data_IF_128201118083
#
_entry.id   IF_128201118083
#
_cell.length_a   1.000
_cell.length_b   1.000
_cell.length_c   1.000
_cell.angle_alpha   90.00
_cell.angle_beta   90.00
_cell.angle_gamma   90.00
#
_symmetry.space_group_name_H-M   'P 1'
#
loop_
_entity.id
_entity.type
_entity.pdbx_description
1 polymer ?
#
# COMPACT_ATOMS: atom_id res chain seq x y z
N UNK A 1 -59.69 -24.49 49.36
CA UNK A 1 -59.07 -23.19 50.17
C UNK A 1 -57.51 -23.48 49.83
N UNK A 2 -57.32 -22.01 49.24
CA UNK A 2 -56.56 -20.85 49.59
C UNK A 2 -55.09 -21.33 50.46
N UNK A 3 -53.99 -20.70 49.96
CA UNK A 3 -53.42 -19.13 49.65
C UNK A 3 -52.26 -19.31 48.43
N UNK A 4 -53.01 -18.10 47.63
CA UNK A 4 -51.76 -17.23 46.86
C UNK A 4 -50.89 -16.96 47.77
N UNK A 5 -49.38 -16.23 47.62
CA UNK A 5 -48.64 -15.18 47.65
C UNK A 5 -48.12 -14.70 46.20
N UNK A 6 -48.41 -13.92 46.27
CA UNK A 6 -47.49 -12.88 45.01
C UNK A 6 -45.81 -12.55 45.81
N UNK A 7 -44.86 -12.55 44.83
CA UNK A 7 -43.77 -12.06 45.13
C UNK A 7 -43.56 -10.48 43.61
N UNK A 8 -43.72 -9.61 44.23
CA UNK A 8 -43.15 -8.84 43.72
C UNK A 8 -41.69 -8.41 43.37
N UNK A 9 -41.33 -7.72 42.53
CA UNK A 9 -40.19 -7.29 42.27
C UNK A 9 -39.61 -6.42 42.34
N UNK A 10 -38.58 -6.23 43.77
CA UNK A 10 -38.10 -5.05 44.00
C UNK A 10 -36.79 -4.39 42.88
N UNK A 11 -37.04 -3.26 42.48
CA UNK A 11 -36.07 -2.68 41.75
C UNK A 11 -34.83 -2.16 42.97
N UNK A 12 -33.53 -3.25 42.77
CA UNK A 12 -32.19 -2.18 43.64
C UNK A 12 -31.67 -1.00 42.99
N UNK A 13 -31.80 0.01 43.82
CA UNK A 13 -31.53 1.41 43.67
C UNK A 13 -29.41 1.42 44.07
N UNK A 14 -28.73 1.52 43.49
CA UNK A 14 -27.41 1.37 43.98
C UNK A 14 -27.05 2.38 45.27
N UNK A 15 -26.53 2.66 46.12
CA UNK A 15 -26.02 3.00 47.49
C UNK A 15 -25.88 4.34 47.23
N UNK A 16 -25.93 5.18 48.24
CA UNK A 16 -25.74 6.79 47.64
C UNK A 16 -24.04 6.85 47.95
N UNK A 17 -23.90 6.04 48.33
CA UNK A 17 -21.89 5.88 48.22
C UNK A 17 -21.42 5.39 47.10
N UNK A 18 -22.28 4.87 46.20
CA UNK A 18 -21.93 4.11 44.91
C UNK A 18 -21.82 5.35 44.16
N UNK A 19 -22.56 6.10 43.87
CA UNK A 19 -23.33 7.38 43.05
C UNK A 19 -22.02 8.29 43.40
N UNK A 20 -21.45 8.49 44.83
CA UNK A 20 -20.57 9.62 44.75
C UNK A 20 -19.41 9.39 44.65
N UNK A 21 -18.53 8.11 44.15
CA UNK A 21 -17.58 7.20 43.77
C UNK A 21 -17.61 7.49 42.28
N UNK A 22 -18.66 7.18 41.15
CA UNK A 22 -18.55 7.37 40.44
C UNK A 22 -18.88 9.05 39.62
N UNK A 23 -19.41 9.71 40.39
CA UNK A 23 -19.08 11.24 40.81
C UNK A 23 -17.69 11.47 40.45
N UNK A 24 -16.74 11.55 41.47
CA UNK A 24 -15.54 11.60 41.67
C UNK A 24 -15.03 11.18 40.74
N UNK A 25 -15.36 9.76 39.83
CA UNK A 25 -14.49 9.19 39.01
C UNK A 25 -14.80 10.21 37.46
N UNK A 26 -15.68 10.62 37.60
CA UNK A 26 -15.56 11.63 36.04
C UNK A 26 -15.54 12.71 36.33
N UNK A 27 -15.19 13.38 38.01
CA UNK A 27 -14.60 14.76 37.32
C UNK A 27 -12.62 14.34 37.69
N UNK A 28 -12.17 13.17 37.77
CA UNK A 28 -10.89 12.70 37.98
C UNK A 28 -10.76 12.83 36.01
N UNK A 29 -11.63 11.98 35.55
CA UNK A 29 -11.25 11.65 34.38
C UNK A 29 -11.29 13.16 33.46
N UNK A 30 -11.92 13.82 33.90
CA UNK A 30 -12.41 15.81 33.37
C UNK A 30 -11.18 16.31 33.62
N UNK A 31 -10.38 16.42 34.59
CA UNK A 31 -9.84 16.97 35.56
C UNK A 31 -8.38 16.48 34.81
N UNK A 32 -7.81 15.50 34.32
CA UNK A 32 -6.72 14.91 33.60
C UNK A 32 -7.08 15.25 32.39
N UNK A 33 -8.20 15.82 31.77
CA UNK A 33 -8.52 16.00 30.36
C UNK A 33 -8.30 17.52 30.10
N UNK A 34 -8.26 18.04 31.25
CA UNK A 34 -8.39 19.51 31.17
C UNK A 34 -6.68 19.90 31.66
N UNK A 35 -6.13 18.88 32.23
CA UNK A 35 -4.66 19.31 32.48
C UNK A 35 -3.71 18.67 31.16
N UNK A 36 -4.11 17.65 30.84
CA UNK A 36 -3.15 17.42 29.42
C UNK A 36 -3.75 17.98 27.84
N UNK A 37 -4.50 19.57 28.06
CA UNK A 37 -4.56 20.74 27.15
C UNK A 37 -3.13 21.52 27.81
N UNK A 38 -2.53 21.74 28.42
CA UNK A 38 -2.00 22.98 28.72
C UNK A 38 -0.54 22.36 28.74
N UNK A 39 0.07 20.67 28.92
CA UNK A 39 1.12 20.47 28.60
C UNK A 39 2.17 20.29 27.51
N UNK A 40 3.10 21.13 26.91
CA UNK A 40 4.21 20.65 26.04
C UNK A 40 3.93 21.31 24.70
N UNK A 41 3.77 22.96 24.39
CA UNK A 41 4.28 23.38 23.67
C UNK A 41 5.90 23.50 23.75
N UNK A 42 6.48 22.63 23.24
CA UNK A 42 8.63 22.58 23.24
C UNK A 42 8.34 23.35 21.87
N UNK A 43 8.88 24.65 21.61
CA UNK A 43 9.31 25.15 20.50
C UNK A 43 9.39 24.39 19.37
N UNK A 44 8.85 24.24 18.29
CA UNK A 44 9.76 22.85 16.94
C UNK A 44 11.33 22.72 16.96
N UNK A 45 12.14 21.87 17.18
CA UNK A 45 13.18 21.61 16.52
C UNK A 45 13.79 22.42 15.31
N UNK A 46 14.08 22.89 14.75
CA UNK A 46 14.83 23.38 13.71
C UNK A 46 14.24 22.32 12.56
N UNK A 47 14.75 21.26 12.97
CA UNK A 47 14.53 19.61 11.65
C UNK A 47 12.55 20.02 11.30
N UNK A 48 11.85 20.22 12.53
CA UNK A 48 10.11 20.33 12.41
C UNK A 48 10.52 21.86 11.33
N UNK A 49 10.48 23.02 11.97
CA UNK A 49 10.65 24.37 11.29
C UNK A 49 11.12 23.90 9.82
N UNK A 50 12.05 23.53 9.59
CA UNK A 50 11.98 22.84 8.14
C UNK A 50 11.24 22.13 7.77
N UNK A 51 10.62 21.16 8.00
CA UNK A 51 9.32 20.48 7.41
C UNK A 51 8.38 21.23 7.54
N UNK A 52 7.85 22.33 7.87
CA UNK A 52 6.54 23.04 8.55
C UNK A 52 6.94 24.08 7.44
N UNK A 53 8.12 24.37 6.67
CA UNK A 53 8.88 25.42 5.59
C UNK A 53 8.41 24.84 4.28
N UNK A 54 8.66 23.19 4.02
CA UNK A 54 9.10 22.80 2.70
C UNK A 54 7.26 22.81 2.68
N UNK A 55 5.97 22.12 3.55
CA UNK A 55 5.00 21.61 2.89
C UNK A 55 3.76 23.44 2.96
N UNK A 56 4.75 24.50 2.99
CA UNK A 56 3.72 25.47 3.13
C UNK A 56 3.92 26.54 1.72
N UNK A 57 4.48 25.64 0.49
CA UNK A 57 4.66 26.28 -0.87
C UNK A 57 3.26 25.90 -1.25
N UNK A 58 2.28 26.29 -1.22
CA UNK A 58 1.39 26.28 -2.10
C UNK A 58 0.81 27.45 -2.05
N UNK A 59 0.90 28.11 -2.85
CA UNK A 59 -0.30 29.53 -3.14
C UNK A 59 -1.60 29.22 -3.18
N UNK A 60 -2.60 30.04 -2.63
CA UNK A 60 -3.92 29.65 -2.02
C UNK A 60 -4.26 28.67 -1.45
N UNK A 61 -3.63 29.36 -0.03
CA UNK A 61 -3.58 27.92 1.43
C UNK A 61 -5.22 27.95 1.75
N UNK A 62 -5.83 26.72 1.19
CA UNK A 62 -6.57 25.59 2.32
C UNK A 62 -5.50 25.00 3.04
N UNK A 63 -5.46 24.95 4.29
CA UNK A 63 -3.95 24.27 5.17
C UNK A 63 -5.06 22.30 4.43
N UNK A 64 -4.85 21.49 3.48
CA UNK A 64 -5.01 21.06 3.53
C UNK A 64 -4.50 19.70 4.26
N UNK A 65 -5.76 19.05 5.28
CA UNK A 65 -5.58 18.12 6.17
C UNK A 65 -4.69 17.08 5.59
N UNK A 66 -3.58 16.39 5.91
CA UNK A 66 -2.66 15.40 5.58
C UNK A 66 -3.36 13.95 5.48
N UNK A 67 -3.91 13.99 6.83
CA UNK A 67 -5.26 12.58 6.88
C UNK A 67 -6.12 12.81 5.86
N UNK A 68 -6.88 13.77 6.06
CA UNK A 68 -7.91 13.70 4.93
C UNK A 68 -7.25 13.89 3.39
N UNK A 69 -6.33 14.23 2.92
CA UNK A 69 -5.56 14.30 1.72
C UNK A 69 -5.08 12.53 1.51
N UNK A 70 -4.66 12.01 2.30
CA UNK A 70 -3.99 10.81 2.23
C UNK A 70 -5.65 9.75 2.04
N UNK A 71 -6.12 10.11 3.15
CA UNK A 71 -7.96 8.89 2.91
C UNK A 71 -8.59 9.13 1.84
N UNK A 72 -8.50 10.38 1.35
CA UNK A 72 -9.36 10.26 0.15
C UNK A 72 -8.62 9.74 -1.17
N UNK A 73 -7.37 9.14 -1.31
CA UNK A 73 -6.63 8.25 -2.34
C UNK A 73 -7.56 6.63 -2.17
N UNK A 74 -8.00 6.29 -1.22
CA UNK A 74 -8.38 5.01 -0.65
C UNK A 74 -9.91 4.91 -1.44
N UNK A 75 -10.49 3.95 -2.00
CA UNK A 75 -12.07 3.76 -2.61
C UNK A 75 -12.47 3.85 -1.40
N UNK A 76 -13.94 4.70 -1.34
CA UNK A 76 -14.91 4.88 -0.47
C UNK A 76 -15.61 3.26 -0.47
N UNK A 77 -15.66 2.72 0.84
CA UNK A 77 -16.61 1.39 1.06
C UNK A 77 -17.86 1.64 0.87
N UNK A 78 -18.28 0.67 0.05
CA UNK A 78 -19.95 1.06 -0.18
C UNK A 78 -20.45 0.29 0.65
N UNK A 79 -22.09 1.17 1.30
CA UNK A 79 -22.59 0.76 2.62
C UNK A 79 -23.17 -0.29 1.97
N UNK A 80 -23.99 -1.24 3.02
CA UNK A 80 -25.13 -2.23 2.46
C UNK A 80 -26.05 -1.13 1.49
N UNK A 81 -26.52 -0.27 2.54
CA UNK A 81 -27.26 0.56 1.51
C UNK A 81 -27.25 1.12 0.02
N UNK A 82 -26.14 1.09 -0.37
CA UNK A 82 -25.43 1.38 -1.78
C UNK A 82 -25.02 -0.30 -2.13
N UNK A 83 -25.22 -1.13 -1.82
CA UNK A 83 -24.92 -2.58 -2.12
C UNK A 83 -26.35 -3.49 -2.55
N UNK A 84 -27.61 -3.19 -1.53
CA UNK A 84 -28.29 -3.86 -1.22
C UNK A 84 -27.98 -4.82 -0.19
N UNK A 85 -29.57 -5.65 0.36
CA UNK A 85 -28.94 -6.92 1.23
C UNK A 85 -28.72 -8.13 0.77
N UNK A 86 -27.26 -9.11 1.17
CA UNK A 86 -26.84 -9.56 0.44
C UNK A 86 -27.92 -10.97 0.72
N UNK A 87 -27.74 -11.32 -0.58
CA UNK A 87 -29.50 -12.04 -0.94
C UNK A 87 -28.26 -13.54 -1.26
N UNK A 88 -28.66 -14.75 -0.14
CA UNK A 88 -28.05 -15.70 -0.27
C UNK A 88 -28.34 -16.38 -1.84
N UNK A 89 -27.02 -16.70 -2.27
CA UNK A 89 -26.77 -16.94 -3.86
C UNK A 89 -27.33 -17.94 -3.61
N UNK A 90 -28.97 -18.03 -4.60
CA UNK A 90 -29.27 -19.53 -4.87
C UNK A 90 -28.51 -20.22 -5.71
N UNK A 91 -27.08 -20.10 -6.54
CA UNK A 91 -26.22 -21.04 -6.87
C UNK A 91 -25.89 -22.29 -5.92
N UNK A 92 -25.79 -22.41 -4.84
CA UNK A 92 -25.36 -23.05 -3.72
C UNK A 92 -26.51 -23.81 -3.05
N UNK A 93 -27.84 -23.70 -3.35
CA UNK A 93 -28.68 -25.05 -2.99
C UNK A 93 -29.53 -25.25 -4.84
N UNK A 94 -28.81 -26.47 -5.20
CA UNK A 94 -29.81 -26.91 -5.85
C UNK A 94 -29.07 -28.58 -6.02
N UNK A 95 -29.39 -29.17 -5.03
CA UNK A 95 -29.40 -30.43 -4.62
C UNK A 95 -31.66 -30.93 -5.07
N UNK A 96 -32.17 -31.18 -6.32
CA UNK A 96 -33.15 -32.24 -5.76
C UNK A 96 -34.56 -32.03 -5.47
N UNK A 97 -35.35 -30.90 -6.40
CA UNK A 97 -36.42 -32.32 -6.73
C UNK A 97 -37.33 -31.47 -7.78
N UNK A 98 -37.91 -32.51 -8.53
CA UNK A 98 -38.85 -32.15 -9.50
C UNK A 98 -40.37 -30.95 -9.18
N UNK A 99 -40.16 -30.00 -10.15
CA UNK A 99 -41.39 -29.75 -11.04
C UNK A 99 -41.14 -28.99 -12.18
N UNK A 100 -42.06 -28.75 -13.20
CA UNK A 100 -42.66 -28.39 -14.22
C UNK A 100 -43.30 -27.72 -13.64
N UNK A 101 -43.12 -25.84 -14.04
CA UNK A 101 -44.38 -25.01 -14.88
C UNK A 101 -43.89 -24.32 -15.61
N UNK A 102 -44.69 -24.75 -16.68
CA UNK A 102 -44.91 -23.53 -18.37
C UNK A 102 -45.33 -22.60 -17.66
N UNK A 103 -44.89 -20.68 -17.84
CA UNK A 103 -45.27 -19.85 -18.32
C UNK A 103 -44.66 -19.12 -19.31
N UNK A 104 -46.00 -18.96 -20.02
CA UNK A 104 -45.17 -17.89 -21.52
C UNK A 104 -45.69 -16.62 -20.88
N UNK A 105 -44.60 -15.96 -21.77
CA UNK A 105 -44.87 -14.28 -22.44
C UNK A 105 -45.28 -13.20 -21.66
N UNK A 106 -44.15 -12.28 -21.31
CA UNK A 106 -44.53 -10.88 -21.78
C UNK A 106 -43.00 -10.17 -22.25
N UNK A 107 -42.95 -9.61 -24.20
CA UNK A 107 -42.00 -9.35 -24.39
C UNK A 107 -42.27 -8.06 -24.05
N UNK A 108 -40.77 -7.55 -23.15
CA UNK A 108 -40.88 -5.28 -23.34
C UNK A 108 -39.43 -5.54 -23.63
N UNK A 109 -38.58 -5.75 -24.86
CA UNK A 109 -37.66 -5.02 -25.49
C UNK A 109 -36.87 -3.68 -25.14
N UNK A 110 -35.89 -3.77 -24.26
CA UNK A 110 -35.36 -2.60 -24.19
C UNK A 110 -34.02 -3.07 -23.58
N UNK A 111 -33.31 -3.72 -25.26
CA UNK A 111 -31.81 -4.20 -24.97
C UNK A 111 -31.12 -2.42 -24.92
N UNK A 112 -30.81 -2.33 -23.78
CA UNK A 112 -30.10 -1.31 -22.91
C UNK A 112 -28.80 -2.84 -23.14
N UNK A 113 -27.93 -2.57 -23.89
CA UNK A 113 -26.94 -3.65 -24.25
C UNK A 113 -25.88 -2.86 -23.14
N UNK A 114 -26.15 -3.42 -21.56
CA UNK A 114 -24.82 -3.34 -21.04
C UNK A 114 -23.47 -4.11 -21.24
N UNK A 115 -22.65 -3.06 -21.89
CA UNK A 115 -21.87 -3.74 -22.27
C UNK A 115 -21.03 -4.27 -20.59
N UNK A 116 -21.25 -5.69 -21.01
CA UNK A 116 -20.82 -6.61 -19.61
C UNK A 116 -19.44 -6.23 -19.94
N UNK A 117 -18.49 -5.72 -18.61
CA UNK A 117 -16.91 -5.23 -17.95
C UNK A 117 -16.34 -6.18 -18.66
N UNK A 118 -15.76 -6.19 -19.69
CA UNK A 118 -14.68 -7.43 -19.94
C UNK A 118 -13.69 -7.53 -18.96
N UNK A 119 -13.62 -7.00 -17.89
CA UNK A 119 -12.86 -6.67 -16.73
C UNK A 119 -13.43 -7.61 -15.26
N UNK A 120 -12.96 -8.95 -15.57
CA UNK A 120 -12.90 -9.40 -14.24
C UNK A 120 -12.76 -8.89 -12.64
N UNK A 121 -13.58 -8.19 -12.14
CA UNK A 121 -13.63 -8.21 -10.73
C UNK A 121 -12.34 -8.35 -9.66
N UNK A 122 -11.35 -7.28 -9.46
CA UNK A 122 -10.38 -8.10 -8.79
C UNK A 122 -10.95 -8.24 -7.60
N UNK A 123 -10.17 -9.08 -7.07
CA UNK A 123 -10.39 -9.62 -5.14
C UNK A 123 -9.36 -10.01 -4.85
N UNK A 124 -8.89 -9.14 -3.83
CA UNK A 124 -7.47 -9.77 -2.74
C UNK A 124 -7.48 -10.81 -2.08
N UNK A 125 -8.57 -11.02 -1.25
CA UNK A 125 -8.97 -12.62 -0.34
C UNK A 125 -9.08 -13.20 -1.37
N UNK A 126 -9.32 -13.67 -2.56
CA UNK A 126 -8.95 -14.76 -3.16
C UNK A 126 -7.67 -15.24 -4.46
N UNK A 127 -6.90 -13.64 -4.46
CA UNK A 127 -5.86 -13.81 -4.68
C UNK A 127 -4.80 -14.80 -4.54
N UNK A 128 -4.25 -15.68 -5.60
CA UNK A 128 -3.56 -17.33 -5.45
C UNK A 128 -1.46 -16.64 -5.66
N UNK A 129 -1.83 -15.38 -6.48
CA UNK A 129 0.08 -15.21 -7.26
C UNK A 129 0.02 -13.99 -6.82
N UNK A 130 1.54 -13.72 -6.39
CA UNK A 130 1.76 -12.19 -6.78
C UNK A 130 3.15 -12.41 -7.11
N UNK A 131 3.35 -11.15 -7.69
CA UNK A 131 4.50 -10.78 -8.83
C UNK A 131 4.66 -9.39 -8.29
N UNK A 132 5.92 -8.78 -7.88
CA UNK A 132 6.84 -8.14 -7.54
C UNK A 132 8.36 -7.68 -8.00
N UNK A 133 7.97 -6.09 -8.92
CA UNK A 133 8.71 -5.57 -9.54
C UNK A 133 9.16 -4.66 -8.99
N UNK A 134 10.39 -4.15 -9.09
CA UNK A 134 10.97 -2.90 -7.91
C UNK A 134 12.69 -2.75 -7.75
N UNK A 135 12.97 -2.08 -6.71
CA UNK A 135 14.11 -2.02 -6.61
C UNK A 135 14.80 -2.21 -4.92
N UNK A 136 15.28 -2.23 -4.16
CA UNK A 136 16.04 -2.48 -3.33
C UNK A 136 14.70 -1.80 -1.75
N UNK A 137 13.99 -1.21 -2.26
CA UNK A 137 12.55 -0.86 -1.49
C UNK A 137 11.77 -2.31 -1.22
N UNK A 138 12.20 -3.06 -2.65
CA UNK A 138 10.98 -4.56 -2.22
C UNK A 138 11.91 -5.90 -2.25
N UNK A 139 13.21 -5.68 -2.69
CA UNK A 139 13.42 -6.43 -3.15
C UNK A 139 13.85 -7.76 -2.30
N UNK A 140 13.89 -8.70 -2.48
CA UNK A 140 13.94 -10.44 -1.91
C UNK A 140 15.14 -10.64 -2.77
N UNK A 141 16.70 -11.10 -2.00
CA UNK A 141 17.64 -11.48 -2.79
C UNK A 141 17.94 -12.95 -3.19
N UNK A 142 17.09 -13.24 -4.53
CA UNK A 142 16.59 -14.30 -5.11
C UNK A 142 16.48 -14.29 -6.28
N UNK A 143 17.95 -15.10 -7.19
CA UNK A 143 17.91 -15.28 -9.05
C UNK A 143 17.28 -16.39 -9.30
N UNK A 144 16.01 -15.84 -9.44
CA UNK A 144 15.02 -17.11 -10.23
C UNK A 144 15.59 -17.49 -11.68
N UNK A 145 16.61 -16.61 -12.83
CA UNK A 145 17.29 -17.74 -13.35
C UNK A 145 18.64 -18.10 -13.56
N UNK A 146 19.39 -18.37 -12.29
CA UNK A 146 19.99 -19.26 -11.49
C UNK A 146 19.40 -20.27 -10.78
N UNK A 147 18.46 -19.78 -9.79
CA UNK A 147 18.02 -21.07 -8.71
C UNK A 147 16.75 -21.73 -9.06
N UNK A 148 16.39 -21.21 -10.80
CA UNK A 148 14.99 -21.33 -11.02
C UNK A 148 13.63 -21.09 -10.06
N UNK A 149 12.79 -21.35 -11.12
CA UNK A 149 11.59 -20.43 -10.60
C UNK A 149 11.22 -21.91 -9.47
N UNK A 150 10.82 -21.02 -8.30
CA UNK A 150 10.26 -22.18 -6.94
C UNK A 150 9.02 -22.08 -6.77
N UNK A 151 7.97 -23.04 -5.84
CA UNK A 151 7.12 -23.04 -5.85
C UNK A 151 6.26 -22.06 -5.46
N UNK A 152 7.16 -20.76 -5.18
CA UNK A 152 6.44 -19.27 -4.55
C UNK A 152 6.44 -19.55 -2.45
N UNK A 153 6.80 -20.51 -2.03
CA UNK A 153 6.16 -20.87 -0.67
C UNK A 153 8.07 -20.30 0.14
N UNK A 154 8.24 -19.34 0.99
CA UNK A 154 9.43 -19.31 1.48
C UNK A 154 9.11 -19.10 3.23
N UNK A 155 9.77 -20.70 2.86
CA UNK A 155 9.78 -20.92 4.62
C UNK A 155 9.89 -20.14 5.39
N UNK A 156 11.04 -19.38 5.39
CA UNK A 156 11.93 -18.51 6.29
C UNK A 156 10.82 -16.90 6.95
N UNK A 157 9.45 -17.03 6.07
CA UNK A 157 8.82 -15.77 6.25
C UNK A 157 7.45 -16.40 6.81
N UNK A 158 7.58 -17.68 6.92
CA UNK A 158 6.49 -18.26 7.89
C UNK A 158 6.36 -17.91 8.94
N UNK A 159 5.53 -17.35 9.81
CA UNK A 159 5.54 -17.14 11.06
C UNK A 159 6.64 -15.88 11.59
N UNK A 160 7.03 -15.70 10.71
CA UNK A 160 8.43 -14.42 10.99
C UNK A 160 7.61 -12.91 11.61
N UNK A 161 7.53 -12.37 12.39
CA UNK A 161 6.72 -11.22 12.54
C UNK A 161 7.79 -9.79 12.32
N UNK A 162 9.02 -9.79 12.48
CA UNK A 162 10.28 -8.84 12.26
C UNK A 162 10.78 -8.81 10.99
N UNK A 163 11.89 -7.79 10.77
CA UNK A 163 13.20 -7.63 9.64
C UNK A 163 12.65 -8.81 8.23
N UNK A 164 10.93 -7.88 7.79
CA UNK A 164 10.94 -8.64 6.16
C UNK A 164 10.53 -7.09 5.80
N UNK A 165 10.61 -6.90 4.15
CA UNK A 165 10.03 -5.96 3.11
C UNK A 165 8.96 -6.06 3.45
N UNK A 166 8.52 -4.60 3.16
CA UNK A 166 6.98 -4.41 2.97
C UNK A 166 6.37 -5.52 2.03
N UNK A 167 6.52 -6.10 1.00
CA UNK A 167 6.26 -6.64 0.07
C UNK A 167 5.84 -8.46 0.84
N UNK A 168 6.66 -8.65 1.32
CA UNK A 168 7.05 -9.94 2.32
C UNK A 168 6.12 -10.10 3.11
N UNK A 169 5.99 -8.76 4.23
CA UNK A 169 4.67 -8.74 5.10
C UNK A 169 3.30 -8.74 4.30
N UNK A 170 3.01 -8.30 3.07
CA UNK A 170 2.09 -8.68 2.11
C UNK A 170 1.78 -10.15 2.11
N UNK A 171 2.58 -10.55 1.96
CA UNK A 171 2.82 -12.29 1.46
C UNK A 171 2.34 -12.82 3.13
N UNK A 172 3.29 -12.69 3.88
CA UNK A 172 3.33 -13.66 4.82
C UNK A 172 2.40 -13.44 6.26
N UNK A 173 1.94 -12.35 6.10
CA UNK A 173 1.55 -11.68 7.48
C UNK A 173 -0.29 -11.28 6.74
N UNK A 174 -0.39 -10.62 5.87
CA UNK A 174 -1.82 -9.84 5.60
C UNK A 174 -2.41 -10.60 4.70
N UNK A 175 -1.89 -11.67 3.75
CA UNK A 175 -2.13 -12.35 3.56
C UNK A 175 -2.26 -14.53 3.84
N UNK A 176 -2.84 -15.63 3.21
CA UNK A 176 -2.68 -16.69 3.83
C UNK A 176 -1.84 -16.97 2.52
N UNK A 177 -0.59 -17.07 3.54
CA UNK A 177 0.78 -17.79 2.66
C UNK A 177 0.61 -19.70 2.52
N UNK A 178 -0.48 -20.04 2.77
CA UNK A 178 -0.68 -21.46 2.49
C UNK A 178 -1.90 -21.35 0.93
N UNK A 179 -2.43 -20.00 1.39
CA UNK A 179 -2.95 -19.70 -0.11
C UNK A 179 -2.43 -18.81 -1.54
N UNK A 180 -1.16 -18.51 -1.35
CA UNK A 180 -0.62 -17.15 -2.01
C UNK A 180 0.54 -18.03 -1.97
N UNK A 181 1.05 -17.79 -4.10
CA UNK A 181 2.23 -18.11 -4.01
C UNK A 181 2.95 -16.37 -4.16
N UNK A 182 4.30 -16.31 -4.36
CA UNK A 182 5.09 -15.16 -4.10
C UNK A 182 5.84 -15.25 -4.94
N UNK A 183 6.59 -14.45 -5.65
CA UNK A 183 7.52 -14.34 -6.46
C UNK A 183 7.81 -12.25 -6.99
N UNK A 184 8.92 -12.44 -6.49
CA UNK A 184 9.85 -11.00 -6.21
C UNK A 184 10.85 -10.81 -7.41
N UNK A 185 10.57 -10.19 -8.02
CA UNK A 185 11.77 -9.87 -9.49
C UNK A 185 12.31 -8.89 -8.95
N UNK A 186 12.02 -8.01 -7.95
CA UNK A 186 12.81 -6.52 -7.45
C UNK A 186 14.33 -6.61 -7.65
N UNK A 187 14.95 -5.69 -7.97
CA UNK A 187 16.59 -5.88 -7.78
C UNK A 187 17.01 -5.26 -7.09
N UNK A 188 18.19 -4.74 -6.19
CA UNK A 188 18.60 -3.45 -5.70
C UNK A 188 18.99 -3.04 -6.70
N UNK A 189 19.46 -1.51 -6.82
CA UNK A 189 20.02 -0.58 -7.53
C UNK A 189 18.90 -0.41 -8.64
N UNK A 190 17.95 -1.19 -8.99
CA UNK A 190 17.13 -1.18 -10.49
C UNK A 190 16.86 -0.04 -10.92
N UNK A 191 16.93 0.45 -12.18
CA UNK A 191 16.25 2.17 -12.36
C UNK A 191 15.01 1.21 -13.41
N UNK A 192 14.23 2.25 -14.08
CA UNK A 192 13.12 2.04 -14.73
C UNK A 192 13.29 1.42 -16.63
N UNK A 193 14.45 2.45 -17.17
CA UNK A 193 14.86 1.86 -18.36
C UNK A 193 16.06 2.30 -18.77
N UNK A 194 16.60 1.15 -19.50
CA UNK A 194 18.25 1.77 -19.60
C UNK A 194 18.59 2.55 -20.59
N UNK A 195 17.97 2.90 -21.54
CA UNK A 195 18.40 3.97 -22.76
C UNK A 195 18.15 5.39 -22.18
N UNK A 196 17.17 5.71 -21.09
CA UNK A 196 16.30 7.03 -20.88
C UNK A 196 17.71 6.88 -19.58
N UNK A 197 17.37 6.15 -18.36
CA UNK A 197 18.95 6.33 -17.51
C UNK A 197 19.06 5.39 -17.01
N UNK A 198 20.18 5.06 -17.24
CA UNK A 198 20.68 3.39 -16.43
C UNK A 198 21.17 3.15 -15.50
N UNK A 199 21.14 2.31 -14.77
CA UNK A 199 21.55 1.70 -13.42
C UNK A 199 22.89 2.33 -13.08
N UNK A 200 23.12 1.77 -11.64
CA UNK A 200 24.91 2.86 -11.41
C UNK A 200 25.77 1.68 -11.33
N UNK A 201 24.83 0.36 -11.81
CA UNK A 201 25.88 -0.85 -11.94
C UNK A 201 24.66 -2.03 -13.12
N UNK A 202 25.64 -1.96 -14.23
CA UNK A 202 24.57 -2.73 -15.13
C UNK A 202 23.83 -3.94 -14.88
N UNK A 203 24.64 -4.66 -13.31
CA UNK A 203 24.02 -6.20 -13.21
C UNK A 203 23.18 -5.81 -12.25
N UNK A 204 22.91 -4.33 -11.51
CA UNK A 204 21.27 -4.30 -11.05
C UNK A 204 20.26 -4.19 -12.06
N UNK A 205 20.37 -4.43 -13.05
CA UNK A 205 19.30 -4.07 -14.21
C UNK A 205 18.26 -3.28 -14.11
N UNK A 206 17.14 -3.20 -15.13
CA UNK A 206 15.67 -2.24 -14.99
C UNK A 206 14.56 -3.22 -14.57
N UNK A 207 13.74 -2.34 -14.84
CA UNK A 207 12.10 -2.80 -15.03
C UNK A 207 11.76 -3.67 -16.73
N UNK A 208 12.74 -3.20 -17.18
CA UNK A 208 12.42 -3.89 -18.65
C UNK A 208 13.50 -5.34 -18.04
N UNK A 209 14.20 -5.58 -17.99
CA UNK A 209 14.99 -6.89 -17.68
C UNK A 209 14.32 -7.45 -16.66
N UNK A 210 13.81 -7.26 -15.50
CA UNK A 210 12.91 -8.28 -15.06
C UNK A 210 11.30 -8.56 -15.51
N UNK A 211 11.23 -7.41 -16.73
CA UNK A 211 9.98 -8.53 -17.33
C UNK A 211 10.34 -9.45 -18.52
N UNK A 212 11.46 -8.93 -18.65
CA UNK A 212 12.13 -10.00 -19.39
C UNK A 212 12.41 -11.33 -18.85
N UNK A 213 12.67 -11.34 -17.59
CA UNK A 213 13.16 -11.93 -16.89
C UNK A 213 11.39 -13.35 -16.38
N UNK A 214 10.63 -12.24 -16.42
CA UNK A 214 9.41 -12.32 -16.00
C UNK A 214 8.70 -13.30 -17.21
N UNK A 215 8.56 -12.96 -18.60
CA UNK A 215 8.12 -13.47 -19.62
C UNK A 215 9.14 -14.68 -19.86
N UNK A 216 10.58 -14.63 -20.05
CA UNK A 216 11.29 -15.83 -20.23
C UNK A 216 10.45 -16.89 -18.91
N UNK A 217 10.10 -16.81 -18.24
CA UNK A 217 10.17 -17.99 -16.86
C UNK A 217 9.39 -18.26 -16.62
N UNK A 218 7.98 -17.37 -16.66
CA UNK A 218 6.53 -17.23 -16.28
C UNK A 218 5.54 -17.35 -17.30
N UNK A 219 6.17 -16.71 -19.06
CA UNK A 219 5.17 -17.03 -20.55
C UNK A 219 6.00 -18.31 -21.25
N UNK A 220 4.90 -18.61 -22.26
CA UNK A 220 3.43 -18.33 -22.29
C UNK A 220 2.52 -18.52 -21.53
N UNK A 221 1.02 -18.47 -21.54
CA UNK A 221 0.12 -19.14 -20.63
C UNK A 221 -0.20 -20.44 -21.49
N UNK A 222 -0.49 -21.69 -20.70
CA UNK A 222 -0.33 -21.75 -19.48
C UNK A 222 0.60 -21.58 -18.99
N UNK A 223 1.58 -20.52 -17.83
CA UNK A 223 3.06 -20.85 -17.38
C UNK A 223 2.88 -21.81 -16.65
N UNK A 224 4.96 -21.90 -15.52
CA UNK A 224 5.61 -23.43 -15.85
C UNK A 224 4.15 -23.69 -15.07
N UNK A 225 4.27 -24.99 -14.74
CA UNK A 225 3.18 -26.12 -14.70
C UNK A 225 3.35 -25.73 -12.64
N UNK A 226 4.04 -25.73 -11.88
CA UNK A 226 4.43 -25.43 -10.62
C UNK A 226 3.94 -23.89 -9.96
N UNK A 227 4.16 -23.47 -10.95
CA UNK A 227 3.58 -21.33 -11.14
C UNK A 227 2.12 -21.92 -11.20
N UNK A 228 1.72 -22.19 -12.67
CA UNK A 228 0.22 -21.93 -13.03
C UNK A 228 -0.85 -21.16 -12.71
N UNK A 229 -0.06 -19.85 -13.09
CA UNK A 229 -0.70 -18.67 -12.51
C UNK A 229 -2.09 -18.01 -13.75
N UNK A 230 -3.09 -17.31 -13.45
CA UNK A 230 -4.08 -16.84 -14.08
C UNK A 230 -4.14 -15.30 -13.90
N UNK A 231 -4.73 -14.49 -14.86
CA UNK A 231 -4.91 -13.16 -15.02
C UNK A 231 -5.67 -12.72 -13.96
N UNK A 232 -6.62 -13.63 -13.86
CA UNK A 232 -7.99 -13.37 -12.59
C UNK A 232 -7.48 -13.62 -11.42
N UNK A 233 -6.39 -14.58 -10.92
CA UNK A 233 -6.23 -14.14 -9.78
C UNK A 233 -4.55 -14.27 -9.13
N UNK A 234 -3.85 -13.29 -10.49
CA UNK A 234 -2.69 -12.98 -9.28
C UNK A 234 -2.39 -11.32 -9.64
N UNK A 235 -2.06 -10.68 -8.69
CA UNK A 235 -1.54 -9.32 -8.31
C UNK A 235 -0.15 -8.87 -9.02
N UNK A 236 0.06 -8.20 -9.47
CA UNK A 236 1.62 -7.43 -10.25
C UNK A 236 1.87 -5.93 -9.35
N UNK A 237 2.81 -6.38 -8.45
CA UNK A 237 2.94 -4.59 -7.82
C UNK A 237 4.21 -4.40 -8.51
N UNK A 238 4.55 -2.92 -8.94
CA UNK A 238 5.34 -2.72 -9.66
C UNK A 238 5.52 -0.87 -8.62
N UNK A 239 7.31 -1.36 -8.34
CA UNK A 239 7.46 -0.05 -7.24
C UNK A 239 9.00 0.59 -8.09
N UNK A 240 8.82 1.61 -8.79
CA UNK A 240 10.34 1.91 -9.35
C UNK A 240 10.28 3.67 -9.55
N UNK A 241 11.68 4.12 -9.47
CA UNK A 241 12.13 5.70 -10.06
C UNK A 241 12.74 6.07 -8.41
N UNK A 242 13.35 5.25 -6.93
CA UNK A 242 13.69 5.68 -6.90
C UNK A 242 15.78 5.69 -6.68
N UNK A 243 16.00 4.76 -7.39
CA UNK A 243 17.17 4.64 -8.03
C UNK A 243 17.06 5.89 -9.23
N UNK A 244 16.18 5.88 -10.19
CA UNK A 244 16.39 6.97 -11.40
C UNK A 244 16.53 8.18 -10.67
N UNK A 245 15.66 8.86 -9.50
CA UNK A 245 15.80 9.55 -8.70
C UNK A 245 17.32 9.93 -8.35
N UNK A 246 17.72 9.01 -7.26
CA UNK A 246 19.08 9.29 -7.14
C UNK A 246 20.23 9.73 -7.87
N UNK A 247 20.00 8.85 -9.15
CA UNK A 247 20.88 9.48 -10.34
C UNK A 247 20.57 10.25 -11.37
N UNK A 248 19.48 10.88 -11.18
CA UNK A 248 19.13 12.33 -11.67
C UNK A 248 19.85 13.45 -11.08
N UNK A 249 20.02 13.14 -9.78
CA UNK A 249 20.29 14.32 -8.81
C UNK A 249 21.98 14.12 -8.58
N UNK A 250 22.57 13.56 -9.42
CA UNK A 250 24.25 13.10 -9.31
C UNK A 250 24.47 13.90 -10.34
N UNK A 251 25.83 14.91 -9.26
CA UNK A 251 26.49 16.27 -10.16
C UNK A 251 27.26 15.54 -11.24
N UNK A 252 27.92 14.70 -11.10
CA UNK A 252 29.01 13.60 -12.51
C UNK A 252 28.45 13.25 -13.70
N UNK A 253 27.03 12.81 -13.11
CA UNK A 253 26.06 13.31 -14.34
C UNK A 253 25.69 13.87 -15.26
N UNK A 254 26.09 15.28 -15.18
CA UNK A 254 25.33 16.45 -15.25
C UNK A 254 26.76 17.25 -16.19
N UNK A 255 28.03 16.44 -16.09
CA UNK A 255 29.35 17.41 -16.80
C UNK A 255 29.42 17.77 -18.11
N UNK A 256 28.37 17.19 -18.98
CA UNK A 256 28.56 17.47 -20.59
C UNK A 256 27.07 17.82 -20.93
N UNK A 257 26.24 18.38 -20.15
CA UNK A 257 24.83 18.21 -20.48
C UNK A 257 23.64 18.07 -19.67
N UNK A 258 23.19 18.69 -18.71
CA UNK A 258 21.82 19.00 -17.82
C UNK A 258 20.87 18.23 -18.55
N UNK A 259 21.16 16.72 -17.92
CA UNK A 259 19.91 16.54 -17.92
C UNK A 259 18.72 16.64 -17.19
N UNK A 260 17.78 17.32 -18.09
CA UNK A 260 16.68 18.06 -18.00
C UNK A 260 15.66 17.43 -17.05
N UNK A 261 15.78 17.71 -15.94
CA UNK A 261 14.64 16.75 -14.95
C UNK A 261 13.70 16.68 -14.75
N UNK A 262 12.46 17.40 -15.53
CA UNK A 262 11.37 17.13 -15.96
C UNK A 262 10.53 16.34 -17.33
N UNK A 263 11.52 16.73 -18.27
CA UNK A 263 11.81 15.93 -19.42
C UNK A 263 11.92 14.23 -19.21
N UNK A 264 13.15 14.27 -18.71
CA UNK A 264 13.83 12.72 -18.46
C UNK A 264 13.00 12.00 -17.60
N UNK A 265 12.51 12.63 -16.35
CA UNK A 265 11.63 12.06 -15.52
C UNK A 265 10.13 11.99 -15.94
N UNK A 266 9.50 12.18 -16.99
CA UNK A 266 8.78 12.52 -18.05
C UNK A 266 8.61 11.24 -18.74
N UNK A 267 9.59 11.02 -19.29
CA UNK A 267 10.55 10.05 -20.49
C UNK A 267 10.62 8.13 -19.83
N UNK A 268 11.27 8.52 -17.86
CA UNK A 268 10.97 6.98 -16.96
C UNK A 268 9.52 6.91 -16.92
N UNK A 269 8.39 7.72 -16.71
CA UNK A 269 7.14 7.13 -16.01
C UNK A 269 6.72 6.74 -17.31
N UNK A 270 6.79 7.63 -18.75
CA UNK A 270 6.02 6.80 -20.35
C UNK A 270 6.75 5.62 -20.31
N UNK A 271 8.29 5.48 -20.33
CA UNK A 271 8.85 4.21 -20.18
C UNK A 271 8.39 3.41 -19.47
N UNK A 272 7.62 3.36 -17.61
CA UNK A 272 7.52 2.50 -16.80
C UNK A 272 5.66 2.08 -17.27
N UNK A 273 5.12 2.95 -18.03
CA UNK A 273 3.75 2.78 -18.58
C UNK A 273 4.11 1.91 -19.80
N UNK A 274 4.95 1.90 -20.71
CA UNK A 274 5.35 1.03 -22.10
C UNK A 274 5.74 -0.55 -21.38
N UNK A 275 6.73 -0.45 -20.49
CA UNK A 275 6.85 -1.98 -19.72
C UNK A 275 5.63 -2.52 -19.50
N UNK A 276 4.98 -1.55 -18.74
CA UNK A 276 3.36 -2.12 -17.80
C UNK A 276 2.48 -2.53 -18.87
N UNK A 277 2.08 -1.54 -20.36
CA UNK A 277 1.59 -2.47 -21.71
C UNK A 277 2.63 -3.70 -22.12
N UNK A 278 3.80 -4.14 -21.87
CA UNK A 278 4.47 -5.46 -22.13
C UNK A 278 4.40 -6.27 -21.33
N UNK A 279 4.07 -6.22 -20.08
CA UNK A 279 3.30 -7.16 -18.96
C UNK A 279 2.12 -7.33 -18.86
N UNK A 280 1.15 -6.63 -19.36
CA UNK A 280 -0.35 -6.74 -19.77
C UNK A 280 -0.74 -7.34 -20.81
N UNK A 281 0.48 -7.58 -22.15
CA UNK A 281 0.23 -7.85 -23.24
C UNK A 281 0.88 -9.56 -22.87
N UNK A 282 1.51 -9.83 -21.75
CA UNK A 282 1.81 -11.35 -21.07
C UNK A 282 0.91 -11.96 -20.43
N UNK A 283 -0.34 -11.19 -20.34
CA UNK A 283 -1.47 -11.32 -19.53
C UNK A 283 -1.87 -11.17 -18.17
N UNK A 284 -0.92 -10.06 -17.69
CA UNK A 284 -1.29 -9.31 -16.42
C UNK A 284 -2.52 -8.59 -16.58
N UNK A 285 -3.60 -8.73 -15.47
CA UNK A 285 -4.29 -7.83 -15.18
C UNK A 285 -4.98 -6.99 -14.10
N UNK A 286 -4.45 -7.46 -12.90
CA UNK A 286 -4.13 -6.89 -11.70
C UNK A 286 -3.01 -5.77 -11.37
N UNK A 287 -3.23 -4.75 -11.47
CA UNK A 287 -1.73 -4.21 -10.97
C UNK A 287 -1.84 -3.27 -9.87
N UNK A 288 -1.01 -3.19 -9.11
CA UNK A 288 -0.34 -2.30 -8.17
C UNK A 288 0.48 -1.20 -8.38
N UNK A 289 0.33 -0.13 -8.73
CA UNK A 289 1.70 1.08 -8.63
C UNK A 289 2.03 2.02 -7.29
N UNK A 290 2.91 2.30 -7.24
CA UNK A 290 3.27 3.69 -5.93
C UNK A 290 4.11 4.42 -6.73
N UNK A 291 3.46 5.35 -5.76
CA UNK A 291 4.19 7.26 -6.26
C UNK A 291 5.83 7.07 -5.18
N UNK A 292 7.01 7.42 -5.75
CA UNK A 292 7.71 7.87 -4.94
C UNK A 292 7.49 8.58 -3.66
N UNK A 293 8.00 7.25 -2.54
CA UNK A 293 8.37 8.40 -0.88
C UNK A 293 8.97 9.48 -1.35
N UNK A 294 8.87 10.91 -0.34
CA UNK A 294 9.37 12.13 -0.46
C UNK A 294 10.75 12.24 0.13
N UNK A 295 11.47 11.19 -1.29
CA UNK A 295 13.29 11.11 -0.65
C UNK A 295 14.01 12.14 -0.19
N UNK A 296 13.71 13.20 -0.23
CA UNK A 296 14.65 14.14 0.49
C UNK A 296 14.40 14.03 1.41
N UNK A 297 13.52 13.45 2.76
CA UNK A 297 13.39 13.60 3.49
C UNK A 297 14.28 12.45 4.34
N UNK A 298 14.76 11.50 4.03
CA UNK A 298 15.21 10.53 4.64
C UNK A 298 16.83 11.05 4.62
N UNK A 299 17.29 10.60 5.91
CA UNK A 299 18.22 10.66 6.11
C UNK A 299 19.54 10.91 5.51
N UNK A 300 19.61 10.15 4.68
CA UNK A 300 20.42 10.46 3.25
C UNK A 300 21.24 11.95 2.85
N UNK A 301 20.11 12.35 2.37
CA UNK A 301 20.31 13.69 1.87
C UNK A 301 19.92 15.09 2.73
N UNK A 302 20.42 14.74 4.27
CA UNK A 302 20.43 15.77 5.58
C UNK A 302 21.52 15.23 6.01
N UNK A 303 22.28 14.63 5.45
CA UNK A 303 24.16 14.54 6.16
C UNK A 303 24.63 15.81 5.29
N UNK A 304 25.65 16.31 6.32
CA UNK A 304 26.39 17.11 5.41
C UNK A 304 27.45 17.12 4.86
N UNK A 305 27.63 15.84 4.79
CA UNK A 305 29.55 15.46 4.40
C UNK A 305 28.99 14.58 3.34
N UNK A 306 27.69 14.09 2.78
CA UNK A 306 27.69 12.99 1.73
C UNK A 306 26.74 13.89 0.99
N UNK A 307 26.03 15.11 0.65
CA UNK A 307 25.35 15.75 -0.53
C UNK A 307 25.73 16.76 -0.97
N UNK A 308 25.80 18.06 -1.66
CA UNK A 308 25.79 19.17 -2.29
C UNK A 308 24.59 20.28 -1.26
N UNK A 309 24.88 21.68 -1.28
CA UNK A 309 23.82 22.57 -0.47
C UNK A 309 22.69 22.74 -0.84
N UNK A 310 22.09 22.24 -2.51
CA UNK A 310 21.07 22.55 -3.12
C UNK A 310 20.07 21.45 -3.12
N UNK A 311 21.15 19.83 -2.33
CA UNK A 311 20.43 18.19 -3.27
C UNK A 311 18.79 18.09 -2.39
N UNK A 312 18.88 18.61 -1.60
CA UNK A 312 17.35 18.71 -0.97
C UNK A 312 16.18 18.82 -1.44
N UNK A 313 16.40 20.12 -1.97
CA UNK A 313 15.59 20.87 -2.68
C UNK A 313 15.59 20.25 -4.48
N UNK A 314 16.19 19.78 -5.37
CA UNK A 314 17.01 18.76 -6.24
C UNK A 314 15.84 17.70 -6.12
N UNK A 315 16.06 16.77 -5.24
CA UNK A 315 15.34 15.51 -5.22
C UNK A 315 13.97 15.59 -4.73
N UNK A 316 13.67 16.99 -4.21
CA UNK A 316 12.06 16.94 -3.56
C UNK A 316 11.84 17.47 -5.12
N UNK A 317 12.25 18.39 -5.88
CA UNK A 317 11.16 18.71 -7.30
C UNK A 317 11.67 17.15 -8.34
N UNK A 318 12.43 16.29 -8.14
CA UNK A 318 12.46 15.56 -9.12
C UNK A 318 11.58 14.69 -8.62
N UNK A 319 11.33 14.10 -7.53
CA UNK A 319 10.18 13.07 -6.68
C UNK A 319 8.56 14.03 -6.89
N UNK A 320 8.59 15.62 -6.87
CA UNK A 320 7.39 16.01 -7.35
C UNK A 320 7.05 15.92 -8.69
N UNK A 321 7.95 16.00 -9.42
CA UNK A 321 7.75 15.71 -11.45
C UNK A 321 7.62 14.52 -11.43
N UNK A 322 8.16 13.01 -10.84
CA UNK A 322 7.83 11.96 -10.81
C UNK A 322 6.55 11.63 -10.79
N UNK A 323 5.51 11.85 -9.59
CA UNK A 323 4.30 11.65 -8.55
C UNK A 323 3.48 12.75 -9.57
N UNK A 324 4.27 13.60 -9.91
CA UNK A 324 3.09 14.60 -11.14
C UNK A 324 2.52 13.73 -12.54
N UNK A 325 3.62 13.27 -12.69
CA UNK A 325 3.69 12.44 -13.75
C UNK A 325 3.24 10.65 -13.83
N UNK A 326 3.52 10.17 -12.99
CA UNK A 326 3.11 9.36 -12.73
C UNK A 326 1.36 8.56 -12.11
N UNK A 327 0.72 9.36 -11.45
CA UNK A 327 -0.87 9.81 -11.07
C UNK A 327 -1.68 10.01 -11.99
N UNK A 328 -1.29 10.56 -13.03
CA UNK A 328 -1.93 10.87 -14.45
C UNK A 328 -1.94 9.49 -15.73
N UNK A 329 -0.70 8.93 -15.46
CA UNK A 329 -0.20 8.49 -16.34
C UNK A 329 -0.88 6.95 -16.13
N UNK A 330 -0.76 6.70 -14.89
CA UNK A 330 -1.62 5.22 -14.25
C UNK A 330 -2.93 5.38 -14.78
N UNK A 331 -3.40 6.59 -14.37
CA UNK A 331 -5.13 6.80 -14.76
C UNK A 331 -5.64 6.50 -16.22
N UNK A 332 -4.31 6.85 -16.64
CA UNK A 332 -4.43 6.80 -18.25
C UNK A 332 -4.53 5.34 -18.81
N UNK A 333 -3.45 4.91 -18.23
CA UNK A 333 -3.07 3.19 -18.12
C UNK A 333 -4.53 2.54 -18.22
N UNK A 334 -4.92 2.32 -16.75
CA UNK A 334 -6.53 2.01 -16.22
C UNK A 334 -7.17 2.35 -17.61
N UNK A 335 -7.70 3.47 -18.07
CA UNK A 335 -8.19 3.56 -19.10
C UNK A 335 -7.60 2.80 -20.66
N UNK A 336 -6.55 2.68 -21.08
CA UNK A 336 -6.34 2.42 -22.10
C UNK A 336 -6.54 0.68 -21.95
N UNK A 337 -5.64 0.27 -20.76
CA UNK A 337 -6.23 -1.09 -20.10
C UNK A 337 -7.58 -1.25 -19.61
N UNK A 338 -8.64 -1.41 -20.52
CA UNK A 338 -9.84 -1.71 -20.03
C UNK A 338 -10.30 -2.72 -19.72
N UNK A 339 -9.64 -3.86 -19.76
CA UNK A 339 -9.65 -5.18 -18.82
C UNK A 339 -8.90 -5.82 -17.67
N UNK A 340 -8.52 -4.09 -17.20
CA UNK A 340 -7.17 -4.44 -15.96
C UNK A 340 -7.81 -4.07 -14.97
N UNK A 341 -7.36 -4.78 -13.78
CA UNK A 341 -7.81 -3.47 -12.23
C UNK A 341 -6.36 -2.64 -12.08
N UNK A 342 -6.85 -1.76 -12.31
CA UNK A 342 -5.64 -0.75 -12.18
C UNK A 342 -5.55 0.14 -10.36
N UNK A 343 -4.74 -0.01 -9.72
CA UNK A 343 -4.51 0.81 -8.59
C UNK A 343 -3.47 1.68 -8.36
N UNK A 344 -3.33 2.64 -7.72
CA UNK A 344 -2.44 3.30 -7.65
C UNK A 344 -2.20 3.17 -5.47
N UNK A 345 -1.03 2.89 -4.96
CA UNK A 345 -0.78 3.48 -3.43
C UNK A 345 -0.27 5.11 -3.33
N UNK A 346 -0.60 5.75 -2.62
CA UNK A 346 0.65 6.70 -3.03
C UNK A 346 0.97 6.69 -1.47
N UNK A 347 2.22 6.42 -1.73
CA UNK A 347 3.71 5.89 -0.56
C UNK A 347 3.97 7.25 -0.54
N UNK A 348 3.85 8.60 -0.98
CA UNK A 348 4.22 9.46 -0.79
C UNK A 348 3.45 10.39 0.22
N UNK A 349 2.04 10.27 0.38
CA UNK A 349 1.50 11.04 1.30
C UNK A 349 1.12 10.22 2.82
N UNK A 350 1.35 8.69 2.54
CA UNK A 350 1.66 7.76 3.35
C UNK A 350 2.79 8.11 4.09
N UNK A 351 4.03 8.35 3.06
CA UNK A 351 5.28 8.24 4.55
C UNK A 351 5.53 10.18 4.78
N UNK A 352 4.76 11.21 4.54
CA UNK A 352 4.41 12.27 4.90
C UNK A 352 3.30 12.30 5.95
N UNK A 353 2.60 11.68 6.29
CA UNK A 353 1.56 11.48 7.44
C UNK A 353 2.25 10.83 8.35
N UNK A 354 3.19 9.69 7.87
CA UNK A 354 3.70 9.14 9.26
C UNK A 354 5.50 9.56 9.72
N UNK A 355 5.98 10.91 9.23
CA UNK A 355 6.74 11.40 9.09
C UNK A 355 6.15 12.82 10.05
N UNK A 356 5.17 13.06 9.64
CA UNK A 356 4.27 14.38 10.34
C UNK A 356 4.36 13.93 11.75
N UNK A 357 3.11 12.34 12.00
CA UNK A 357 2.62 12.19 13.57
C UNK A 357 3.40 10.43 13.45
N UNK A 358 4.78 10.65 13.79
CA UNK A 358 5.41 9.11 13.88
C UNK A 358 4.84 8.06 15.25
N UNK A 359 4.27 9.11 16.39
CA UNK A 359 3.50 8.73 17.23
C UNK A 359 2.42 8.00 17.20
N UNK A 360 1.51 8.32 16.36
CA UNK A 360 0.45 7.26 15.81
C UNK A 360 0.93 6.15 14.91
N UNK A 361 1.75 6.19 14.73
CA UNK A 361 2.32 4.58 14.10
C UNK A 361 3.26 4.19 15.46
N UNK A 362 3.51 3.80 16.34
CA UNK A 362 4.19 4.24 17.08
C UNK A 362 5.99 3.80 16.62
N UNK A 363 5.99 4.87 15.93
CA UNK A 363 7.49 5.52 15.52
C UNK A 363 8.45 6.45 16.31
N UNK A 364 9.62 6.09 17.11
CA UNK A 364 9.93 6.83 18.08
C UNK A 364 11.04 7.72 17.54
N UNK A 365 11.42 7.48 16.41
CA UNK A 365 12.51 8.53 15.86
C UNK A 365 12.43 8.31 13.41
N UNK A 366 12.34 9.60 13.39
CA UNK A 366 12.44 9.48 12.03
C UNK A 366 13.47 10.01 11.36
N UNK A 367 14.74 10.29 11.85
CA UNK A 367 15.92 10.74 11.96
C UNK A 367 16.88 9.68 11.94
N UNK A 368 16.83 9.10 13.07
CA UNK A 368 18.04 7.88 13.35
C UNK A 368 18.32 6.99 12.63
N UNK A 369 19.28 6.48 12.01
CA UNK A 369 19.29 5.70 11.16
C UNK A 369 21.00 5.34 11.73
N UNK A 370 21.57 5.46 12.95
CA UNK A 370 23.08 4.74 13.88
C UNK A 370 22.98 5.01 14.81
N UNK A 371 22.84 3.66 15.89
CA UNK A 371 22.66 4.33 17.10
C UNK A 371 22.86 2.80 17.60
N UNK A 372 24.24 3.01 19.01
CA UNK A 372 24.26 1.69 19.66
C UNK A 372 23.96 2.15 21.28
N UNK A 373 23.65 1.05 22.04
CA UNK A 373 23.25 1.27 23.32
C UNK A 373 24.23 0.22 23.85
N UNK A 374 25.14 0.77 25.10
CA UNK A 374 26.05 -0.01 25.74
C UNK A 374 27.11 -0.67 24.72
N UNK A 375 27.06 -0.16 23.92
CA UNK A 375 28.19 -0.73 22.70
C UNK A 375 27.71 -1.78 22.05
N UNK A 376 26.42 -2.14 21.66
CA UNK A 376 25.59 -2.87 21.13
C UNK A 376 24.60 -2.11 20.15
N UNK A 377 24.56 -2.55 18.70
CA UNK A 377 23.83 -2.03 17.77
C UNK A 377 22.12 -2.83 17.83
N UNK A 378 21.14 -2.25 18.84
CA UNK A 378 19.67 -2.50 18.98
C UNK A 378 19.14 -3.10 17.18
N UNK A 379 18.48 -3.37 17.62
CA UNK A 379 17.30 -3.47 16.21
C UNK A 379 16.01 -2.73 16.26
N UNK A 380 16.82 -1.62 15.21
CA UNK A 380 16.22 -0.73 14.64
C UNK A 380 14.46 -0.63 14.80
N UNK A 381 14.17 -1.96 14.02
CA UNK A 381 13.02 -1.15 14.11
C UNK A 381 11.97 -2.10 15.56
N UNK A 382 12.59 -2.52 16.42
CA UNK A 382 12.07 -2.65 18.06
C UNK A 382 12.05 -1.40 18.63
N UNK A 383 12.82 -0.53 17.93
CA UNK A 383 12.98 0.74 18.82
C UNK A 383 11.82 1.42 18.22
N UNK A 384 11.33 1.39 17.32
CA UNK A 384 10.14 1.83 16.55
C UNK A 384 11.48 3.06 15.33
N UNK A 385 12.90 3.17 15.02
CA UNK A 385 13.35 3.69 14.29
C UNK A 385 12.18 3.90 12.98
N UNK A 386 12.52 4.49 12.26
CA UNK A 386 11.60 4.64 11.23
C UNK A 386 12.23 3.84 9.58
N UNK A 387 13.97 4.34 10.00
CA UNK A 387 14.67 4.17 9.02
C UNK A 387 15.91 2.91 9.53
N UNK A 388 16.20 2.08 8.56
CA UNK A 388 17.39 1.48 9.24
C UNK A 388 19.09 1.91 8.83
N UNK A 389 18.80 2.27 7.72
CA UNK A 389 20.15 2.77 6.89
C UNK A 389 19.52 4.15 7.09
N UNK A 390 20.44 4.98 6.14
CA UNK A 390 20.57 6.31 5.57
C UNK A 390 19.37 6.68 4.31
N UNK A 391 19.02 5.22 3.83
CA UNK A 391 18.37 5.58 3.11
C UNK A 391 16.53 4.75 2.68
N UNK A 392 17.18 3.17 3.31
CA UNK A 392 15.90 2.49 3.72
C UNK A 392 14.49 2.63 4.97
N UNK A 393 13.92 2.18 4.44
CA UNK A 393 13.11 2.49 6.28
C UNK A 393 13.26 0.62 6.81
N UNK A 394 12.99 0.91 7.91
CA UNK A 394 13.00 -0.26 8.86
C UNK A 394 11.69 -1.19 8.97
N UNK A 395 11.92 -2.42 9.37
CA UNK A 395 11.16 -3.40 8.67
C UNK A 395 9.59 -2.89 9.71
N UNK A 396 9.82 -2.30 10.81
CA UNK A 396 8.53 -1.55 11.66
C UNK A 396 7.74 -0.64 10.66
N UNK A 397 8.12 -0.28 9.64
CA UNK A 397 7.92 0.96 9.07
C UNK A 397 7.53 0.19 7.75
N UNK A 398 8.15 -0.89 7.15
CA UNK A 398 7.93 -1.55 6.20
C UNK A 398 6.65 -2.65 6.53
N UNK A 399 6.70 -2.31 7.70
CA UNK A 399 5.02 -3.24 8.04
C UNK A 399 3.78 -2.47 8.27
N UNK A 400 4.18 -0.99 8.49
CA UNK A 400 3.33 -0.03 8.38
C UNK A 400 2.56 0.33 7.18
N UNK A 401 3.84 0.16 6.08
CA UNK A 401 3.34 0.28 5.05
C UNK A 401 2.72 -1.01 3.76
N UNK A 402 2.86 -1.99 4.30
CA UNK A 402 2.05 -3.48 3.97
C UNK A 402 0.99 -3.44 4.20
N UNK A 403 0.26 -3.20 5.50
CA UNK A 403 -0.58 -2.48 6.45
C UNK A 403 -1.73 -1.79 5.78
N UNK A 404 -1.26 -0.32 5.29
CA UNK A 404 -1.35 0.27 4.80
C UNK A 404 -1.95 0.42 3.24
N UNK A 405 -1.08 -0.43 2.25
CA UNK A 405 -1.34 -1.37 1.05
C UNK A 405 -2.43 -2.39 1.22
N UNK A 406 -2.64 -2.92 2.46
CA UNK A 406 -3.42 -4.28 2.59
C UNK A 406 -4.61 -3.64 2.46
N UNK A 407 -4.65 -2.44 3.32
CA UNK A 407 -5.97 -1.89 3.39
C UNK A 407 -6.48 -1.16 1.73
N UNK A 408 -5.91 -1.01 1.33
CA UNK A 408 -5.85 -0.17 -0.23
C UNK A 408 -6.59 -1.30 -1.24
N UNK A 409 -6.18 -2.86 -1.34
CA UNK A 409 -6.29 -3.81 -2.07
C UNK A 409 -7.64 -4.06 -1.43
N UNK A 410 -8.27 -4.58 0.07
CA UNK A 410 -9.13 -5.09 0.96
C UNK A 410 -10.23 -3.84 0.07
N UNK A 411 -9.87 -2.86 -0.06
CA UNK A 411 -11.30 -2.08 -0.30
C UNK A 411 -11.67 -1.50 -2.02
N UNK A 412 -9.90 -2.08 -2.49
CA UNK A 412 -10.52 -2.43 -4.09
C UNK A 412 -11.41 -4.11 -4.82
N UNK A 413 -11.02 -4.76 -3.48
CA UNK A 413 -11.88 -6.23 -3.27
C UNK A 413 -13.50 -5.55 -4.00
N UNK A 414 -13.42 -6.81 -4.71
CA UNK A 414 -14.83 -7.03 -5.33
C UNK A 414 -15.48 -8.02 -3.96
N UNK A 415 -15.11 -8.72 -2.87
CA UNK A 415 -15.55 -8.96 -1.33
C UNK A 415 -16.24 -7.68 -1.07
N UNK A 416 -15.46 -6.64 -0.94
CA UNK A 416 -16.03 -5.42 0.06
C UNK A 416 -16.77 -4.65 -0.61
N UNK A 417 -16.56 -4.68 -2.58
CA UNK A 417 -17.73 -3.34 -2.99
C UNK A 417 -18.38 -3.76 -3.60
N UNK A 418 -19.12 -5.39 -3.48
CA UNK A 418 -20.31 -5.88 -4.36
C UNK A 418 -20.82 -6.76 -2.89
N UNK A 419 -22.18 -6.58 -2.61
CA UNK A 419 -22.51 -7.32 -1.65
C UNK A 419 -22.69 -8.55 -1.43
N UNK A 420 -21.88 -9.23 -1.93
CA UNK A 420 -21.83 -10.91 -2.18
C UNK A 420 -21.20 -11.29 -1.19
N UNK A 421 -20.36 -10.47 0.31
CA UNK A 421 -19.97 -11.27 1.59
C UNK A 421 -21.09 -10.73 2.64
N UNK A 422 -21.32 -12.13 3.21
CA UNK A 422 -22.31 -12.35 4.45
C UNK A 422 -21.99 -10.97 5.09
N UNK A 423 -23.06 -10.12 5.14
CA UNK A 423 -22.54 -8.81 6.44
C UNK A 423 -23.23 -9.33 7.59
N UNK A 424 -22.52 -9.00 8.98
CA UNK A 424 -23.19 -9.76 10.18
C UNK A 424 -23.97 -8.38 10.17
N UNK A 425 -25.40 -8.44 10.21
CA UNK A 425 -26.37 -7.30 10.94
C UNK A 425 -25.82 -7.16 11.95
N UNK A 426 -25.49 -6.03 12.66
CA UNK A 426 -25.86 -5.63 14.20
C UNK A 426 -27.51 -5.11 13.64
N UNK A 427 -28.38 -5.81 14.06
CA UNK A 427 -29.47 -5.67 14.61
C UNK A 427 -29.24 -4.54 15.58
N UNK A 428 -29.54 -3.67 15.38
CA UNK A 428 -29.50 -2.64 16.67
C UNK A 428 -30.76 -3.01 17.80
#
# INVERSE_FOLDING_TARGET
MSRRRQSTSELMYPSRKVMRFCVLSIFIIAGVWVFTMKADLTPPTHAQKILKRGLADTANGEEVDLIDDFVSTFPKIRTWQDTGVPTPSAKYMNRNENQLVIGHEHEDEDEHEVETSKREPFDWPRARKLFVFGDSFSTRDKDYRKDGVDGGHFQELHGKATDMKWADYLYAVFHDYHILQYWNLAKVGATIHHSVLPPGLESYGTFETQINDFQDLFTPLPGPHQVNWHSNDTLFIIVFGINDNGRLNRDDLHEGGTLDVPTTTKALVDSLMEQSKRLHGLGARNFLFMTLPPLHLSPKYKLPSQVGHDIVRRVEGSVNHFNGFLRPAVKQFERDMGDSNVMLFDLNKFWKLLLEYPELFGITDISRFRITIDGRLPNFGRMGLAYHDNQHVSWSSAELIARSVNGLLMRNSASLQMSNATQTEYTA
#
